data_IF_642248360699
#
_entry.id   IF_642248360699
#
_cell.length_a   1.000
_cell.length_b   1.000
_cell.length_c   1.000
_cell.angle_alpha   90.00
_cell.angle_beta   90.00
_cell.angle_gamma   90.00
#
_symmetry.space_group_name_H-M   'P 1'
#
loop_
_entity.id
_entity.type
_entity.pdbx_description
1 polymer ?
#
# COMPACT_ATOMS: atom_id res chain seq x y z
N UNK A 1 0.60 16.34 14.18
CA UNK A 1 -0.10 15.21 12.98
C UNK A 1 0.83 14.67 12.19
N UNK A 2 2.15 13.66 12.15
CA UNK A 2 3.18 13.28 11.12
C UNK A 2 2.89 13.53 10.18
N UNK A 3 3.41 14.44 9.41
CA UNK A 3 2.42 14.49 7.51
C UNK A 3 3.68 13.22 7.23
N UNK A 4 2.47 11.97 6.56
CA UNK A 4 3.18 10.92 5.81
C UNK A 4 4.45 11.29 4.86
N UNK A 5 4.13 12.70 4.21
CA UNK A 5 4.84 13.08 3.17
C UNK A 5 6.72 13.26 3.70
N UNK A 6 6.31 13.94 4.82
CA UNK A 6 8.27 14.28 5.28
C UNK A 6 8.38 12.96 6.94
N UNK A 7 7.77 11.82 6.56
CA UNK A 7 8.40 10.79 6.97
C UNK A 7 8.96 9.96 6.50
N UNK A 8 10.77 10.03 6.86
CA UNK A 8 11.63 8.71 6.21
C UNK A 8 11.49 7.37 5.75
N UNK A 9 10.48 7.05 6.94
CA UNK A 9 10.10 5.64 6.73
C UNK A 9 8.58 5.41 5.65
N UNK A 10 8.09 6.87 4.84
CA UNK A 10 7.30 6.25 3.59
C UNK A 10 7.92 6.84 2.39
N UNK A 11 7.24 6.01 1.35
CA UNK A 11 7.14 6.28 0.19
C UNK A 11 6.52 6.46 -0.65
N UNK A 12 6.26 7.66 -1.61
CA UNK A 12 4.92 7.92 -2.41
C UNK A 12 4.87 6.50 -3.47
N UNK A 13 3.69 5.75 -3.64
CA UNK A 13 3.95 5.13 -4.84
C UNK A 13 2.47 5.44 -5.45
N UNK A 14 3.23 5.73 -6.91
CA UNK A 14 2.66 6.42 -8.31
C UNK A 14 2.34 5.53 -9.65
N UNK A 15 1.14 5.50 -10.31
CA UNK A 15 1.07 5.02 -11.54
C UNK A 15 -0.22 4.64 -11.88
N UNK A 16 -0.45 4.57 -13.70
CA UNK A 16 -1.73 4.91 -14.14
C UNK A 16 -1.85 3.65 -14.77
N UNK A 17 -3.46 3.41 -13.79
CA UNK A 17 -4.55 2.48 -14.16
C UNK A 17 -5.59 2.96 -14.92
N UNK A 18 -6.62 1.82 -15.33
CA UNK A 18 -8.10 2.26 -15.83
C UNK A 18 -8.76 3.02 -15.20
N UNK A 19 -9.68 4.01 -15.30
CA UNK A 19 -10.36 4.62 -14.65
C UNK A 19 -11.63 3.79 -13.84
N UNK A 20 -11.79 2.63 -14.98
CA UNK A 20 -12.65 1.90 -14.03
C UNK A 20 -12.24 1.14 -12.71
N UNK A 21 -11.02 0.68 -13.02
CA UNK A 21 -10.48 0.02 -11.62
C UNK A 21 -10.50 1.45 -11.03
N UNK A 22 -9.58 2.12 -11.14
CA UNK A 22 -9.45 3.40 -9.48
C UNK A 22 -10.80 3.84 -9.06
N UNK A 23 -12.18 4.01 -9.59
CA UNK A 23 -13.09 4.25 -9.03
C UNK A 23 -13.86 2.83 -8.25
N UNK A 24 -13.30 1.49 -8.63
CA UNK A 24 -13.90 0.75 -7.84
C UNK A 24 -12.94 0.14 -6.83
N UNK A 25 -11.71 0.41 -7.09
CA UNK A 25 -10.89 0.69 -5.48
C UNK A 25 -11.23 1.62 -4.74
N UNK A 26 -11.61 2.89 -5.52
CA UNK A 26 -12.03 3.89 -4.40
C UNK A 26 -13.10 3.49 -3.49
N UNK A 27 -14.42 2.88 -4.39
CA UNK A 27 -15.20 2.21 -3.77
C UNK A 27 -15.15 1.70 -2.42
N UNK A 28 -14.19 -0.08 -3.30
CA UNK A 28 -14.00 -1.02 -2.11
C UNK A 28 -13.34 -0.27 -0.63
N UNK A 29 -11.97 0.16 -0.98
CA UNK A 29 -12.05 0.72 0.42
C UNK A 29 -13.18 2.04 1.47
N UNK A 30 -13.52 2.88 0.58
CA UNK A 30 -14.54 3.62 0.98
C UNK A 30 -15.51 2.88 1.94
N UNK A 31 -15.94 1.32 1.25
CA UNK A 31 -16.88 0.36 1.94
C UNK A 31 -16.48 -0.04 3.31
N UNK A 32 -15.16 0.06 3.12
CA UNK A 32 -14.27 -0.88 4.26
C UNK A 32 -13.71 -0.01 5.57
N UNK A 33 -14.02 1.45 5.12
CA UNK A 33 -13.73 2.95 6.40
C UNK A 33 -12.73 3.25 6.19
N UNK A 34 -11.76 2.52 5.37
CA UNK A 34 -10.10 2.66 5.61
C UNK A 34 -9.44 4.05 4.78
N UNK A 35 -8.71 4.84 4.81
CA UNK A 35 -8.35 5.58 4.02
C UNK A 35 -7.55 5.03 2.49
N UNK A 36 -7.17 6.02 1.21
CA UNK A 36 -6.34 5.24 0.68
C UNK A 36 -5.20 4.60 0.69
N UNK A 37 -4.06 5.55 1.58
CA UNK A 37 -2.95 4.81 1.94
C UNK A 37 -3.44 3.46 2.47
N UNK A 38 -4.11 3.18 3.70
CA UNK A 38 -3.58 1.78 4.24
C UNK A 38 -4.19 0.94 2.87
N UNK A 39 -5.83 0.95 1.95
CA UNK A 39 -6.12 0.23 0.68
C UNK A 39 -4.97 0.14 -0.21
N UNK A 40 -3.99 1.10 -0.32
CA UNK A 40 -2.43 0.57 -1.12
C UNK A 40 -1.79 -0.08 -0.26
N UNK A 41 -1.65 0.06 0.94
CA UNK A 41 -0.72 -0.86 1.78
C UNK A 41 -0.88 -2.01 1.22
N UNK A 42 -2.38 -2.62 1.91
CA UNK A 42 -3.16 -3.80 1.70
C UNK A 42 -2.79 -4.26 0.16
N UNK A 43 -2.74 -3.79 -0.54
CA UNK A 43 -3.30 -4.39 -1.93
C UNK A 43 -1.78 -4.58 -2.43
N UNK A 44 -0.58 -3.60 -1.73
CA UNK A 44 0.50 -3.94 -2.60
C UNK A 44 1.11 -5.53 -2.06
N UNK A 45 0.78 -5.45 0.06
CA UNK A 45 1.00 -6.50 0.50
C UNK A 45 0.22 -7.94 -0.31
N UNK A 46 -0.61 -7.97 -0.50
CA UNK A 46 -1.52 -8.92 -1.06
C UNK A 46 -0.57 -9.31 -2.60
N UNK A 47 -0.27 -8.54 -3.70
CA UNK A 47 0.30 -7.95 -4.54
C UNK A 47 1.92 -8.96 -4.50
N UNK A 48 2.54 -8.50 -3.73
CA UNK A 48 3.39 -9.67 -3.06
C UNK A 48 3.80 -10.58 -2.06
N UNK A 49 2.63 -11.05 -2.05
CA UNK A 49 2.08 -12.52 -1.37
C UNK A 49 2.20 -13.13 -2.79
N UNK A 50 0.83 -13.25 -3.32
CA UNK A 50 0.59 -13.69 -4.73
C UNK A 50 2.23 -14.25 -5.37
N UNK A 51 3.11 -13.05 -5.50
CA UNK A 51 4.49 -13.10 -6.65
C UNK A 51 5.30 -13.69 -6.08
N UNK A 52 5.50 -13.58 -5.04
CA UNK A 52 6.73 -14.04 -4.24
C UNK A 52 8.19 -13.60 -4.40
N UNK A 53 8.65 -12.27 -3.94
CA UNK A 53 9.86 -12.33 -3.47
C UNK A 53 10.13 -11.71 -2.10
N UNK A 54 10.25 -12.71 -1.31
CA UNK A 54 10.26 -12.56 0.29
C UNK A 54 10.95 -11.31 0.80
N UNK A 55 10.87 -10.44 1.29
CA UNK A 55 11.52 -9.16 1.72
C UNK A 55 12.55 -9.69 2.98
N UNK A 56 13.86 -10.47 2.59
CA UNK A 56 14.68 -10.82 3.07
C UNK A 56 14.29 -10.41 4.99
N UNK A 57 14.42 -10.89 5.98
CA UNK A 57 14.53 -10.82 7.54
C UNK A 57 15.57 -10.77 7.32
N UNK A 58 15.73 -9.20 7.30
CA UNK A 58 17.38 -8.49 8.16
C UNK A 58 17.14 -8.77 10.01
N UNK A 59 17.82 -9.83 9.89
CA UNK A 59 18.60 -10.09 11.22
C UNK A 59 18.66 -8.66 12.27
N UNK A 60 17.98 -8.83 13.75
CA UNK A 60 18.20 -8.52 15.06
C UNK A 60 18.92 -9.16 15.82
N UNK A 61 19.30 -10.07 15.74
CA UNK A 61 20.15 -10.44 17.32
C UNK A 61 21.12 -10.09 18.24
N UNK A 62 20.59 -8.81 19.02
CA UNK A 62 21.34 -8.90 19.92
C UNK A 62 21.36 -10.09 21.26
#
# INVERSE_FOLDING_TARGET
>A
MVNKRDNPNYSQVSGYVPKDLARSFRIAYTSKEINHSEALEEALKKWLEDENPSPDKKNKKD
#
